data_IF_049688335220
#
_entry.id   IF_049688335220
#
_cell.length_a   1.000
_cell.length_b   1.000
_cell.length_c   1.000
_cell.angle_alpha   90.00
_cell.angle_beta   90.00
_cell.angle_gamma   90.00
#
_symmetry.space_group_name_H-M   'P 1'
#
loop_
_entity.id
_entity.type
_entity.pdbx_description
1 polymer ?
#
# COMPACT_ATOMS: atom_id res chain seq x y z
N UNK A 1 3.52 9.09 18.25
CA UNK A 1 4.05 8.12 16.98
C UNK A 1 5.59 7.68 17.56
N UNK A 2 5.78 7.73 18.25
CA UNK A 2 7.21 7.37 18.72
C UNK A 2 6.89 5.68 19.39
N UNK A 3 5.94 5.32 20.04
CA UNK A 3 5.17 4.65 20.82
C UNK A 3 5.31 3.17 19.24
N UNK A 4 4.33 3.86 18.51
CA UNK A 4 4.06 3.20 17.27
C UNK A 4 5.19 2.52 16.11
N UNK A 5 5.89 3.12 15.85
CA UNK A 5 7.80 2.97 15.23
C UNK A 5 8.06 2.08 16.31
N UNK A 6 8.06 2.41 17.44
CA UNK A 6 8.90 1.13 18.41
C UNK A 6 8.24 -0.10 18.89
N UNK A 7 6.88 0.08 18.59
CA UNK A 7 6.26 -1.35 18.39
C UNK A 7 6.94 -2.10 17.09
N UNK A 8 6.70 -2.03 16.11
CA UNK A 8 6.96 -2.02 14.85
C UNK A 8 8.20 -2.32 14.33
N UNK A 9 9.23 -1.56 14.52
CA UNK A 9 10.67 -2.18 14.79
C UNK A 9 10.99 -3.36 15.76
N UNK A 10 10.58 -3.58 17.00
CA UNK A 10 10.27 -4.54 17.88
C UNK A 10 9.84 -6.13 17.28
N UNK A 11 8.57 -5.93 16.59
CA UNK A 11 8.16 -6.52 15.91
C UNK A 11 8.88 -7.80 14.86
N UNK A 12 9.55 -6.25 13.92
CA UNK A 12 10.27 -7.00 13.06
C UNK A 12 12.07 -7.47 13.30
N UNK A 13 12.67 -6.96 14.38
CA UNK A 13 13.59 -7.26 15.25
C UNK A 13 13.26 -8.75 16.04
N UNK A 14 12.51 -9.19 16.49
CA UNK A 14 12.13 -10.03 16.80
C UNK A 14 12.19 -11.42 16.04
N UNK A 15 11.73 -10.92 14.55
CA UNK A 15 11.58 -11.94 13.84
C UNK A 15 12.78 -12.43 12.96
N UNK A 16 13.82 -11.19 12.67
CA UNK A 16 15.05 -11.26 12.95
C UNK A 16 15.74 -12.27 13.18
N UNK A 17 15.30 -12.22 14.39
CA UNK A 17 16.29 -12.88 15.80
C UNK A 17 16.12 -13.95 15.60
N UNK A 18 14.56 -14.46 15.30
CA UNK A 18 14.03 -15.65 15.14
C UNK A 18 14.78 -16.60 13.89
N UNK A 19 14.47 -15.97 12.70
CA UNK A 19 15.44 -16.22 11.86
C UNK A 19 17.22 -16.75 11.74
N UNK A 20 17.63 -16.19 12.40
CA UNK A 20 19.14 -16.71 12.75
C UNK A 20 19.20 -17.27 14.05
N UNK A 21 18.23 -17.49 14.76
CA UNK A 21 18.89 -18.55 15.95
C UNK A 21 18.66 -20.32 15.54
N UNK A 22 18.31 -20.55 14.68
CA UNK A 22 18.98 -22.08 14.24
C UNK A 22 20.23 -22.33 14.17
N UNK A 23 19.94 -21.04 13.45
CA UNK A 23 22.11 -21.65 12.37
C UNK A 23 22.52 -21.16 14.25
N UNK A 24 22.44 -20.31 15.07
CA UNK A 24 23.23 -20.17 16.28
C UNK A 24 23.11 -21.32 17.16
N UNK A 25 21.90 -22.25 17.39
CA UNK A 25 21.73 -23.19 18.34
C UNK A 25 22.34 -24.22 17.52
N UNK A 26 22.28 -24.50 15.98
CA UNK A 26 23.35 -25.33 15.40
C UNK A 26 24.68 -25.60 15.72
N UNK A 27 25.39 -24.08 15.65
CA UNK A 27 26.57 -23.92 15.38
C UNK A 27 27.07 -24.60 17.48
N UNK A 28 26.00 -24.11 18.05
CA UNK A 28 26.56 -24.09 19.58
C UNK A 28 26.70 -25.84 20.03
N UNK A 29 25.17 -26.26 19.31
CA UNK A 29 25.15 -27.93 19.46
C UNK A 29 26.22 -28.60 18.89
N UNK A 30 26.14 -28.46 17.45
CA UNK A 30 27.51 -29.24 16.62
C UNK A 30 29.50 -29.10 17.58
N UNK A 31 29.46 -27.68 18.42
CA UNK A 31 30.69 -27.79 19.52
C UNK A 31 30.49 -28.92 20.58
N UNK A 32 29.45 -28.70 21.17
CA UNK A 32 29.02 -29.16 22.26
C UNK A 32 28.65 -31.15 22.47
N UNK A 33 28.25 -31.38 21.02
CA UNK A 33 28.10 -32.84 20.67
C UNK A 33 29.45 -33.48 20.02
N UNK A 34 30.80 -32.91 20.05
CA UNK A 34 31.85 -32.99 18.93
C UNK A 34 32.17 -33.96 17.88
N UNK A 35 30.39 -33.38 17.03
CA UNK A 35 30.34 -33.86 15.77
C UNK A 35 30.94 -34.10 14.79
N UNK A 36 31.33 -35.00 14.34
CA UNK A 36 32.38 -35.05 13.44
C UNK A 36 31.99 -34.52 12.18
N UNK A 37 33.51 -33.92 11.07
CA UNK A 37 32.91 -33.35 10.25
C UNK A 37 31.29 -33.51 9.14
N UNK A 38 31.47 -34.62 8.48
CA UNK A 38 30.21 -35.44 8.07
C UNK A 38 29.36 -35.34 8.46
N UNK A 39 29.15 -35.58 10.25
CA UNK A 39 27.47 -35.63 10.62
C UNK A 39 27.07 -34.42 11.05
N UNK A 40 27.79 -33.12 11.11
CA UNK A 40 27.63 -31.76 10.87
C UNK A 40 26.78 -31.35 9.65
N UNK A 41 27.78 -32.06 7.93
CA UNK A 41 27.11 -31.57 7.23
C UNK A 41 25.75 -32.39 7.08
N UNK A 42 26.07 -32.89 7.42
CA UNK A 42 24.30 -34.26 6.92
C UNK A 42 23.18 -33.58 8.22
N UNK A 43 23.70 -32.74 9.29
CA UNK A 43 22.94 -32.75 9.93
C UNK A 43 22.62 -31.22 9.83
N UNK A 44 23.17 -30.34 8.66
CA UNK A 44 23.27 -28.98 8.51
C UNK A 44 22.36 -28.69 7.47
N UNK A 45 21.81 -29.59 6.85
CA UNK A 45 21.18 -29.55 5.60
C UNK A 45 19.92 -29.13 5.72
N UNK A 46 19.09 -30.00 7.13
CA UNK A 46 17.85 -29.48 7.47
C UNK A 46 17.69 -28.47 8.25
N UNK A 47 18.39 -27.97 8.96
CA UNK A 47 18.43 -26.58 9.51
C UNK A 47 18.47 -25.62 8.39
N UNK A 48 19.87 -25.44 7.30
CA UNK A 48 19.52 -24.48 6.13
C UNK A 48 18.14 -24.91 5.78
N UNK A 49 17.15 -25.49 5.28
CA UNK A 49 16.13 -25.60 4.73
C UNK A 49 15.16 -24.99 5.93
N UNK A 50 15.08 -25.67 6.84
CA UNK A 50 14.58 -25.10 7.17
C UNK A 50 14.36 -22.94 7.71
N UNK A 51 15.89 -22.76 7.69
CA UNK A 51 16.06 -21.36 7.46
C UNK A 51 15.84 -20.65 6.59
N UNK A 52 15.94 -20.87 5.38
CA UNK A 52 15.38 -20.61 3.74
C UNK A 52 13.92 -20.57 4.24
N UNK A 53 13.03 -21.08 4.76
CA UNK A 53 11.41 -21.88 4.94
C UNK A 53 11.02 -20.30 5.99
N UNK A 54 11.81 -20.19 7.51
CA UNK A 54 11.38 -18.87 7.77
C UNK A 54 11.93 -17.55 7.28
N UNK A 55 12.86 -17.71 6.74
CA UNK A 55 13.24 -16.26 5.46
C UNK A 55 12.16 -15.91 4.87
N UNK A 56 11.94 -16.87 3.43
CA UNK A 56 10.74 -16.59 2.82
C UNK A 56 9.41 -16.20 3.33
N UNK A 57 9.14 -17.12 4.73
CA UNK A 57 7.93 -16.93 5.21
C UNK A 57 7.41 -15.39 6.39
N UNK A 58 8.65 -15.02 7.01
CA UNK A 58 8.29 -13.81 7.92
C UNK A 58 9.15 -12.94 7.48
N UNK A 59 10.36 -13.13 6.67
CA UNK A 59 11.34 -12.00 6.17
C UNK A 59 11.29 -11.08 5.01
N UNK A 60 10.67 -11.63 4.04
CA UNK A 60 10.63 -11.89 2.86
C UNK A 60 9.47 -10.63 2.73
N UNK A 61 8.49 -11.36 3.62
CA UNK A 61 6.81 -9.90 3.14
C UNK A 61 7.48 -8.77 3.42
N UNK A 62 8.36 -8.61 4.79
CA UNK A 62 8.38 -7.71 5.88
C UNK A 62 9.55 -6.44 5.01
N UNK A 63 10.04 -7.24 4.41
CA UNK A 63 11.26 -6.40 3.26
C UNK A 63 10.38 -6.00 1.88
N UNK A 64 9.61 -7.08 1.72
CA UNK A 64 9.01 -6.06 0.67
C UNK A 64 7.86 -5.07 0.98
N UNK A 65 7.12 -5.01 1.88
CA UNK A 65 6.94 -3.61 2.51
C UNK A 65 7.88 -2.79 3.34
N UNK A 66 8.63 -2.96 3.59
CA UNK A 66 9.74 -2.12 3.65
C UNK A 66 10.18 -1.24 2.36
N UNK A 67 10.79 -1.99 1.55
CA UNK A 67 10.71 -1.69 0.01
C UNK A 67 10.16 -0.94 -0.60
N UNK A 68 8.51 -1.47 -0.40
CA UNK A 68 7.59 -0.41 -0.93
C UNK A 68 7.39 0.48 -0.15
N UNK A 69 7.18 0.96 1.12
CA UNK A 69 7.15 1.94 1.82
C UNK A 69 8.13 3.07 1.57
N UNK A 70 9.59 2.58 1.42
CA UNK A 70 10.77 3.74 1.06
C UNK A 70 11.03 4.02 -0.53
N UNK A 71 10.63 3.00 -1.19
CA UNK A 71 10.47 3.33 -2.85
C UNK A 71 9.28 4.60 -3.13
N UNK A 72 8.00 4.07 -2.94
CA UNK A 72 6.82 4.84 -3.07
C UNK A 72 6.81 5.56 -2.05
N UNK A 73 7.18 5.96 -0.96
CA UNK A 73 7.07 7.26 0.10
C UNK A 73 8.03 8.04 -0.09
N UNK A 74 9.03 7.56 -0.84
CA UNK A 74 10.64 8.66 -1.47
C UNK A 74 9.78 9.16 -3.19
N UNK A 75 8.62 8.78 -3.67
CA UNK A 75 8.13 8.97 -4.38
C UNK A 75 6.83 9.87 -3.99
N UNK A 76 6.60 9.87 -2.79
CA UNK A 76 5.20 10.77 -2.22
C UNK A 76 6.53 12.30 -2.09
N UNK A 77 6.97 12.90 -3.40
CA UNK A 77 7.49 14.34 -2.83
C UNK A 77 6.88 14.74 -1.81
N UNK A 78 8.08 15.38 -0.36
CA UNK A 78 7.54 16.45 0.59
C UNK A 78 6.40 16.99 0.32
N UNK A 79 6.00 17.97 -1.08
CA UNK A 79 5.36 18.58 -1.88
C UNK A 79 3.91 18.30 -1.78
N UNK A 80 4.08 16.77 -2.05
CA UNK A 80 2.36 16.46 -2.23
C UNK A 80 2.00 16.95 -0.69
N UNK A 81 2.67 15.93 0.34
CA UNK A 81 2.02 15.98 1.64
C UNK A 81 1.92 17.57 1.54
N UNK A 82 2.74 18.36 1.45
CA UNK A 82 2.91 19.96 1.99
C UNK A 82 1.47 20.63 1.51
N UNK A 83 1.47 20.17 -0.24
CA UNK A 83 -0.23 20.37 -0.72
C UNK A 83 -1.16 20.08 -0.26
N UNK A 84 -0.97 18.58 0.64
CA UNK A 84 -2.52 18.18 0.85
C UNK A 84 -2.82 19.09 2.28
N UNK A 85 -1.36 19.24 2.67
CA UNK A 85 -1.99 20.08 4.67
C UNK A 85 -2.54 21.37 4.32
N UNK A 86 -2.02 21.67 2.86
CA UNK A 86 -1.98 23.34 2.75
C UNK A 86 -3.87 23.30 2.17
N UNK A 87 -4.12 22.52 0.83
CA UNK A 87 -5.86 22.14 0.32
C UNK A 87 -6.42 22.17 1.75
N UNK A 88 -6.06 21.74 2.81
CA UNK A 88 -6.81 21.22 3.97
C UNK A 88 -6.94 22.30 5.17
N UNK A 89 -6.17 22.96 4.96
CA UNK A 89 -5.93 24.14 5.81
C UNK A 89 -6.98 25.08 5.00
N UNK A 90 -6.60 25.55 3.71
CA UNK A 90 -7.31 26.28 3.44
C UNK A 90 -8.77 25.89 3.68
N UNK A 91 -9.10 24.90 3.11
CA UNK A 91 -10.58 24.06 3.75
C UNK A 91 -11.11 24.14 5.27
N UNK A 92 -10.37 24.16 6.05
CA UNK A 92 -10.41 24.77 7.58
C UNK A 92 -10.68 26.01 7.69
N UNK A 93 -9.86 26.96 6.88
CA UNK A 93 -9.90 28.39 7.37
C UNK A 93 -11.56 29.09 6.64
N UNK A 94 -12.26 27.84 5.80
CA UNK A 94 -13.17 28.59 5.04
C UNK A 94 -13.12 28.70 3.63
N UNK A 95 -11.88 28.79 2.96
CA UNK A 95 -11.24 29.05 1.78
C UNK A 95 -11.51 27.31 0.66
N UNK A 96 -12.68 26.59 0.58
CA UNK A 96 -12.73 25.53 -0.03
C UNK A 96 -12.83 25.97 -1.57
N UNK A 97 -12.97 27.01 -1.81
CA UNK A 97 -12.47 27.23 -3.35
C UNK A 97 -11.13 27.20 -3.91
N UNK A 98 -10.09 28.22 -3.02
CA UNK A 98 -8.97 27.77 -2.93
C UNK A 98 -8.14 26.48 -2.91
N UNK A 99 -8.47 25.92 -1.96
CA UNK A 99 -8.24 24.75 -1.75
C UNK A 99 -8.62 23.61 -3.04
N UNK A 100 -9.63 24.06 -3.56
CA UNK A 100 -9.80 23.15 -4.71
C UNK A 100 -9.11 23.16 -6.20
N UNK A 101 -9.35 24.82 -6.72
CA UNK A 101 -8.42 25.45 -7.27
C UNK A 101 -6.55 25.15 -7.11
N UNK A 102 -6.11 25.03 -5.70
CA UNK A 102 -4.86 24.69 -5.30
C UNK A 102 -4.58 23.37 -6.41
N UNK A 103 -5.43 22.43 -5.74
CA UNK A 103 -5.00 20.52 -6.64
C UNK A 103 -5.59 20.87 -7.41
N UNK A 104 -6.56 21.25 -7.93
CA UNK A 104 -6.93 21.37 -9.47
C UNK A 104 -5.57 21.51 -10.53
N UNK A 105 -5.04 22.99 -10.37
CA UNK A 105 -3.65 23.50 -10.98
C UNK A 105 -2.84 22.23 -10.67
N UNK A 106 -2.31 21.74 -9.43
CA UNK A 106 -1.85 20.46 -9.35
C UNK A 106 -1.84 19.71 -10.64
N UNK A 107 -3.16 19.01 -10.25
CA UNK A 107 -3.58 18.05 -11.58
C UNK A 107 -3.74 18.40 -12.83
N UNK A 108 -3.44 19.42 -12.83
CA UNK A 108 -3.31 20.36 -14.69
C UNK A 108 -2.19 19.86 -14.96
N UNK A 109 -0.64 20.36 -14.05
CA UNK A 109 0.58 20.73 -14.36
C UNK A 109 0.79 18.96 -14.38
N UNK A 110 0.28 17.94 -13.59
CA UNK A 110 0.55 16.70 -13.50
C UNK A 110 -0.47 15.72 -13.64
N UNK A 111 -1.11 15.29 -14.81
CA UNK A 111 -2.05 14.81 -15.37
C UNK A 111 -2.11 13.22 -15.25
N UNK A 112 -0.58 12.92 -15.71
CA UNK A 112 0.13 11.38 -15.17
C UNK A 112 -0.08 10.97 -14.37
N UNK A 113 0.23 11.96 -12.59
CA UNK A 113 0.37 11.03 -11.80
C UNK A 113 -1.04 11.05 -11.27
N UNK A 114 -1.67 9.63 -10.53
CA UNK A 114 -2.72 9.04 -10.25
C UNK A 114 -2.70 9.95 -9.15
N UNK A 115 -1.92 10.33 -8.27
CA UNK A 115 -2.03 10.82 -6.60
C UNK A 115 -3.03 11.85 -7.21
N UNK A 116 -2.29 12.90 -7.80
CA UNK A 116 -3.30 14.62 -8.07
C UNK A 116 -4.68 14.04 -8.10
N UNK A 117 -5.32 13.20 -9.28
CA UNK A 117 -6.33 12.96 -9.21
C UNK A 117 -6.91 12.37 -7.46
N UNK A 118 -6.36 11.67 -7.04
CA UNK A 118 -7.37 11.45 -6.05
C UNK A 118 -6.86 12.04 -4.59
N UNK A 119 -5.94 13.39 -4.91
CA UNK A 119 -6.08 14.04 -3.76
C UNK A 119 -7.12 15.57 -3.82
N UNK A 120 -7.47 15.99 -5.36
CA UNK A 120 -8.62 16.78 -5.93
C UNK A 120 -10.09 15.77 -5.01
N UNK A 121 -9.51 14.30 -5.68
CA UNK A 121 -11.08 13.53 -5.21
C UNK A 121 -11.29 13.17 -3.92
N UNK A 122 -10.32 13.23 -3.02
CA UNK A 122 -9.54 13.51 -1.15
C UNK A 122 -10.31 14.57 -0.81
N UNK A 123 -9.87 15.74 -1.64
CA UNK A 123 -10.60 16.73 -0.65
C UNK A 123 -12.21 17.21 -1.03
N UNK A 124 -12.45 16.87 -2.14
CA UNK A 124 -13.99 17.05 -2.74
C UNK A 124 -14.72 15.50 -1.56
N UNK A 125 -14.23 14.78 -1.43
CA UNK A 125 -14.80 13.41 -0.66
C UNK A 125 -15.10 14.49 1.07
N UNK A 126 -13.58 15.65 1.51
CA UNK A 126 -13.96 16.13 2.97
C UNK A 126 -15.03 16.99 2.77
N UNK A 127 -15.40 17.76 1.71
CA UNK A 127 -16.65 18.56 1.66
C UNK A 127 -17.32 17.75 1.55
N UNK A 128 -17.94 16.87 1.74
CA UNK A 128 -19.07 15.98 1.11
C UNK A 128 -19.77 16.17 -0.24
N UNK A 129 -18.66 16.44 -1.32
CA UNK A 129 -18.89 17.05 -2.58
C UNK A 129 -18.96 15.22 -3.12
N UNK A 130 -19.44 14.27 -2.81
CA UNK A 130 -18.92 12.37 -3.06
C UNK A 130 -19.47 12.56 -4.90
N UNK A 131 -20.44 13.21 -5.34
CA UNK A 131 -20.35 13.24 -6.74
C UNK A 131 -20.01 13.82 -7.71
N UNK A 132 -19.02 15.29 -7.50
CA UNK A 132 -17.97 15.72 -7.74
C UNK A 132 -16.59 14.73 -7.55
N UNK A 133 -16.72 14.49 -6.54
CA UNK A 133 -15.05 13.22 -6.65
C UNK A 133 -15.47 11.89 -7.07
N UNK A 134 -16.41 11.51 -7.46
CA UNK A 134 -16.61 10.65 -8.54
C UNK A 134 -16.21 10.98 -9.87
N UNK A 135 -16.68 11.93 -9.88
CA UNK A 135 -16.99 12.69 -11.66
C UNK A 135 -15.07 12.80 -11.99
N UNK A 136 -14.50 13.19 -10.76
CA UNK A 136 -13.08 14.10 -11.10
C UNK A 136 -12.29 12.24 -11.42
N UNK A 137 -12.59 11.50 -10.36
CA UNK A 137 -11.90 9.72 -10.79
C UNK A 137 -12.22 9.32 -12.00
N UNK A 138 -13.51 9.58 -12.32
CA UNK A 138 -14.14 8.53 -13.43
C UNK A 138 -13.30 9.19 -14.94
N UNK A 139 -12.96 10.83 -14.87
CA UNK A 139 -12.27 12.06 -15.74
C UNK A 139 -10.97 11.11 -16.06
N UNK A 140 -10.54 11.42 -14.32
CA UNK A 140 -8.69 10.75 -14.61
C UNK A 140 -8.88 8.83 -15.08
N UNK A 141 -9.60 8.44 -14.84
CA UNK A 141 -9.67 6.80 -15.42
C UNK A 141 -9.80 7.09 -16.49
N UNK A 142 -10.38 7.76 -17.54
CA UNK A 142 -9.98 7.45 -18.49
C UNK A 142 -9.57 8.95 -19.65
N UNK A 143 -9.16 9.80 -18.94
CA UNK A 143 -7.66 10.60 -19.42
C UNK A 143 -6.68 10.17 -20.17
N UNK A 144 -6.00 9.20 -19.79
CA UNK A 144 -5.15 8.31 -20.32
C UNK A 144 -4.98 6.64 -20.23
N UNK A 145 -3.94 5.86 -21.08
CA UNK A 145 -3.71 5.17 -20.41
C UNK A 145 -3.14 4.77 -19.68
N UNK A 146 -3.48 4.11 -18.54
CA UNK A 146 -2.42 4.15 -17.17
C UNK A 146 -2.15 2.46 -17.11
N UNK A 147 -1.23 2.28 -16.32
CA UNK A 147 -1.06 1.16 -15.55
C UNK A 147 -2.41 0.05 -15.45
N UNK A 148 -2.23 -1.11 -15.33
CA UNK A 148 -3.50 -1.76 -14.60
C UNK A 148 -3.89 -1.93 -13.66
N UNK A 149 -2.76 -1.54 -12.37
CA UNK A 149 -2.65 -1.34 -10.83
C UNK A 149 -3.35 -0.16 -10.61
N UNK A 150 -2.93 1.04 -11.67
CA UNK A 150 -3.95 2.66 -11.53
C UNK A 150 -5.11 2.46 -11.65
N UNK A 151 -5.56 1.54 -13.03
CA UNK A 151 -7.21 1.41 -13.61
C UNK A 151 -7.86 1.03 -12.24
N UNK A 152 -7.23 -0.26 -12.17
CA UNK A 152 -7.84 -1.08 -10.53
C UNK A 152 -8.23 -0.08 -9.52
N UNK A 153 -7.16 0.94 -9.22
CA UNK A 153 -7.17 1.79 -7.80
C UNK A 153 -8.38 3.16 -8.32
N UNK A 154 -8.15 3.34 -9.65
CA UNK A 154 -9.59 4.55 -10.07
C UNK A 154 -10.78 3.58 -9.52
N UNK A 155 -11.40 2.99 -10.85
CA UNK A 155 -12.34 1.61 -10.42
C UNK A 155 -12.93 1.70 -8.88
N UNK A 156 -11.98 0.95 -8.31
CA UNK A 156 -11.72 0.53 -6.51
C UNK A 156 -12.44 1.66 -5.82
N UNK A 157 -11.78 2.46 -5.82
CA UNK A 157 -12.09 4.07 -5.12
C UNK A 157 -13.34 4.62 -5.69
N UNK A 158 -13.94 4.82 -7.17
CA UNK A 158 -14.84 5.60 -7.18
C UNK A 158 -15.63 4.03 -6.62
N UNK A 159 -16.30 2.79 -6.58
CA UNK A 159 -17.12 2.07 -5.76
C UNK A 159 -16.78 2.38 -4.85
N UNK A 160 -15.40 2.48 -3.74
CA UNK A 160 -16.00 3.06 -2.38
C UNK A 160 -16.76 4.26 -2.21
N UNK A 161 -17.25 5.01 -2.98
CA UNK A 161 -17.48 6.00 -2.44
C UNK A 161 -18.51 5.85 -2.88
N UNK A 162 -19.61 5.45 -3.93
CA UNK A 162 -20.57 5.00 -4.55
C UNK A 162 -21.51 4.22 -3.17
N UNK A 163 -20.42 2.98 -2.65
CA UNK A 163 -21.19 2.45 -1.58
C UNK A 163 -21.06 3.02 -0.12
N UNK A 164 -19.82 3.39 0.14
CA UNK A 164 -19.93 4.34 1.33
C UNK A 164 -20.50 5.39 1.67
N UNK A 165 -20.50 6.90 0.89
CA UNK A 165 -20.89 7.81 0.47
C UNK A 165 -22.03 8.08 0.29
N UNK A 166 -22.14 7.73 -1.25
CA UNK A 166 -23.63 7.93 -1.93
C UNK A 166 -24.64 7.02 -1.87
N UNK A 167 -24.39 5.55 -1.00
CA UNK A 167 -25.14 4.84 -0.57
C UNK A 167 -25.67 4.14 -1.71
N UNK A 168 -25.25 3.91 -2.96
CA UNK A 168 -25.65 3.16 -3.73
C UNK A 168 -24.67 1.87 -4.42
N UNK A 169 -24.84 0.75 -3.74
CA UNK A 169 -23.82 -0.47 -3.37
C UNK A 169 -23.77 -1.06 -4.95
N UNK A 170 -25.41 -0.88 -6.23
CA UNK A 170 -25.01 -1.11 -6.81
C UNK A 170 -24.37 -0.65 -8.18
N UNK A 171 -24.22 0.62 -8.15
CA UNK A 171 -23.20 1.29 -8.91
C UNK A 171 -22.06 0.68 -8.53
N UNK A 172 -21.85 0.62 -6.75
CA UNK A 172 -20.24 -0.06 -6.46
C UNK A 172 -20.13 -1.01 -6.99
N UNK A 173 -20.69 -2.24 -7.35
CA UNK A 173 -20.50 -3.60 -7.68
C UNK A 173 -20.14 -3.18 -9.12
N UNK A 174 -20.65 -2.95 -9.80
CA UNK A 174 -20.49 -2.40 -11.02
C UNK A 174 -18.33 -2.60 -10.89
N UNK A 175 -18.42 -1.41 -10.44
CA UNK A 175 -17.04 -0.99 -10.64
C UNK A 175 -16.65 -2.07 -9.79
N UNK A 176 -16.39 -2.44 -8.57
CA UNK A 176 -15.78 -3.76 -8.29
C UNK A 176 -15.60 -4.96 -8.85
N UNK A 177 -17.01 -5.20 -9.51
CA UNK A 177 -16.78 -6.53 -10.98
C UNK A 177 -15.75 -5.92 -12.00
N UNK A 178 -15.88 -4.66 -12.81
CA UNK A 178 -14.74 -4.74 -13.56
C UNK A 178 -12.92 -4.81 -12.91
N UNK A 179 -12.87 -4.05 -11.60
CA UNK A 179 -11.30 -3.68 -11.15
C UNK A 179 -11.08 -5.71 -10.86
N UNK A 180 -11.85 -6.71 -10.48
CA UNK A 180 -11.69 -7.70 -9.71
C UNK A 180 -11.51 -8.42 -11.50
N UNK A 181 -12.57 -8.46 -12.79
CA UNK A 181 -12.73 -9.25 -14.20
C UNK A 181 -11.53 -8.49 -14.63
N UNK A 182 -10.92 -7.51 -15.22
CA UNK A 182 -10.31 -6.95 -16.43
C UNK A 182 -8.79 -6.82 -15.36
N UNK A 183 -8.86 -6.76 -14.05
CA UNK A 183 -7.38 -6.39 -13.51
C UNK A 183 -7.01 -7.77 -12.26
N UNK A 184 -7.33 -8.98 -12.61
CA UNK A 184 -7.31 -9.98 -11.17
C UNK A 184 -6.46 -9.66 -10.44
N UNK A 185 -5.19 -9.35 -10.78
CA UNK A 185 -3.74 -9.98 -10.16
C UNK A 185 -3.48 -9.00 -9.43
N UNK A 186 -3.80 -7.18 -9.64
CA UNK A 186 -3.54 -6.32 -9.02
C UNK A 186 -4.03 -6.06 -7.68
N UNK A 187 -3.58 -5.14 -6.72
CA UNK A 187 -3.74 -5.05 -5.00
C UNK A 187 -5.44 -5.19 -5.24
N UNK A 188 -5.65 -3.92 -5.90
CA UNK A 188 -6.95 -3.39 -6.09
C UNK A 188 -8.04 -4.42 -7.10
N UNK A 189 -7.94 -5.06 -7.51
CA UNK A 189 -8.19 -5.97 -8.25
C UNK A 189 -8.83 -7.15 -7.33
N UNK A 190 -7.94 -7.86 -6.89
CA UNK A 190 -7.96 -8.37 -5.44
C UNK A 190 -9.05 -8.03 -4.30
N UNK A 191 -8.73 -6.65 -3.90
CA UNK A 191 -9.56 -6.22 -3.05
C UNK A 191 -10.74 -5.74 -3.75
N UNK A 192 -11.17 -5.74 -4.89
CA UNK A 192 -12.55 -5.29 -5.46
C UNK A 192 -13.28 -6.98 -4.73
N UNK A 193 -12.58 -7.73 -5.47
CA UNK A 193 -13.13 -9.08 -5.48
C UNK A 193 -14.19 -9.96 -3.65
N UNK A 194 -13.37 -9.13 -2.43
CA UNK A 194 -13.56 -9.44 -1.45
C UNK A 194 -14.49 -8.41 -1.31
N UNK A 195 -15.16 -7.57 -1.85
CA UNK A 195 -16.21 -6.55 -1.87
C UNK A 195 -17.39 -7.05 -2.27
N UNK A 196 -17.53 -8.38 -3.18
CA UNK A 196 -18.60 -8.61 -3.75
C UNK A 196 -19.22 -9.86 -3.48
#
# INVERSE_FOLDING_TARGET
MLKMILLLARRTFIRLLLALLPLGLFAFLAQALELSPLQSLIALIPVIAFEVWLVVKYVLPVMGDLVTKTLYSSNITTDEEVLVEASRRMLNSGDAQGALELLERYRKENPGLVRSWLMESGLLNDMRRYADSVTVLQEGLESRRWRKEDRALFLYKIGVIYDSMLNNPDKARKYWEEAADRYPNTAYGRSALDKL
#
